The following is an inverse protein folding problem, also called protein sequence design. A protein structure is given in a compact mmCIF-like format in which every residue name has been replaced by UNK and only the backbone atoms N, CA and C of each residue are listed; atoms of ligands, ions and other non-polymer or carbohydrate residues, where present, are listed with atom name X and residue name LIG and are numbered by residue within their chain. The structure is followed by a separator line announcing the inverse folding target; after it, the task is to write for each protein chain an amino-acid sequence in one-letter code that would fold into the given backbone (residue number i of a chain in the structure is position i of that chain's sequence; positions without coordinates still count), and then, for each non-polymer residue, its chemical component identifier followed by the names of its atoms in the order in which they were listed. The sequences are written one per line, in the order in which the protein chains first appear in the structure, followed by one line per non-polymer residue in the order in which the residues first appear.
data_IF_925160062491
#
_entry.id   IF_925160062491
#
_cell.length_a   1.000
_cell.length_b   1.000
_cell.length_c   1.000
_cell.angle_alpha   90.00
_cell.angle_beta   90.00
_cell.angle_gamma   90.00
#
_symmetry.space_group_name_H-M   'P 1'
#
loop_
_entity.id
_entity.type
_entity.pdbx_description
1 polymer ?
#
# COMPACT_ATOMS: atom_id res chain seq x y z
N UNK A 1 -11.77 -5.53 16.24
CA UNK A 1 -10.31 -5.66 15.51
C UNK A 1 -10.66 -6.54 14.57
N UNK A 2 -10.81 -5.94 12.98
CA UNK A 2 -11.11 -6.90 11.83
C UNK A 2 -9.25 -7.59 11.75
N UNK A 3 -9.65 -8.82 11.93
CA UNK A 3 -8.30 -9.74 11.54
C UNK A 3 -7.22 -8.84 9.98
N UNK A 4 -6.59 -9.08 9.87
CA UNK A 4 -5.54 -8.94 8.47
C UNK A 4 -5.97 -9.45 7.78
N UNK A 5 -7.04 -8.93 6.40
CA UNK A 5 -7.49 -10.25 5.48
C UNK A 5 -6.99 -11.29 4.36
N UNK A 6 -4.97 -11.22 4.90
CA UNK A 6 -3.98 -11.39 4.18
C UNK A 6 -3.10 -12.23 4.31
N UNK A 7 -2.17 -13.25 3.98
CA UNK A 7 -0.93 -13.49 4.66
C UNK A 7 0.49 -12.64 5.17
N UNK A 8 0.14 -11.98 6.29
CA UNK A 8 1.34 -11.22 6.60
C UNK A 8 2.62 -11.72 6.77
N UNK A 9 2.88 -13.04 6.62
CA UNK A 9 4.21 -13.21 5.62
C UNK A 9 4.59 -12.65 4.49
N UNK A 10 3.75 -12.12 3.53
CA UNK A 10 3.95 -11.39 2.34
C UNK A 10 3.41 -9.92 2.68
N UNK A 11 3.56 -9.52 3.74
CA UNK A 11 3.78 -8.01 3.89
C UNK A 11 4.75 -7.58 3.88
N UNK A 12 5.15 -6.17 3.46
CA UNK A 12 6.33 -5.49 3.45
C UNK A 12 5.93 -4.32 3.29
N UNK A 13 6.64 -3.85 4.81
CA UNK A 13 6.78 -2.69 5.60
C UNK A 13 7.36 -1.26 4.67
N UNK A 14 6.95 -0.21 4.56
CA UNK A 14 7.46 0.54 4.07
C UNK A 14 7.29 2.33 5.03
N UNK A 15 6.37 2.60 5.70
CA UNK A 15 6.36 2.92 6.89
C UNK A 15 5.92 4.74 6.31
N UNK A 16 6.14 5.31 5.36
CA UNK A 16 5.78 6.31 5.04
C UNK A 16 6.09 6.79 3.27
N UNK A 17 5.21 6.84 2.41
CA UNK A 17 4.01 8.02 3.03
C UNK A 17 2.82 6.94 2.87
N UNK A 18 2.89 5.38 2.82
CA UNK A 18 2.03 4.78 2.87
C UNK A 18 2.76 3.32 4.29
N UNK A 19 1.79 2.79 4.75
CA UNK A 19 2.49 1.85 5.90
C UNK A 19 3.37 0.57 5.56
N UNK A 20 2.68 -0.35 3.76
CA UNK A 20 3.19 -1.15 3.04
C UNK A 20 2.55 -1.73 1.92
N UNK A 21 3.42 -2.89 1.58
CA UNK A 21 2.97 -3.27 0.25
C UNK A 21 2.46 -5.03 0.56
N UNK A 22 1.14 -5.52 0.42
CA UNK A 22 1.19 -7.00 0.25
C UNK A 22 0.86 -7.40 -1.07
N UNK A 23 1.77 -8.42 -1.34
CA UNK A 23 1.51 -9.26 -2.58
C UNK A 23 0.84 -10.73 -2.14
N UNK A 24 -0.25 -10.67 -3.07
CA UNK A 24 -0.91 -11.57 -3.32
C UNK A 24 -0.93 -12.64 -4.49
N UNK A 25 -1.19 -14.08 -5.23
CA UNK A 25 -1.19 -14.42 -6.07
C UNK A 25 -1.68 -14.01 -7.22
N UNK A 26 -2.76 -13.01 -7.55
CA UNK A 26 -3.34 -12.13 -8.33
C UNK A 26 -3.00 -10.73 -8.27
N UNK A 27 -2.60 -10.42 -7.26
CA UNK A 27 -2.70 -8.81 -7.37
C UNK A 27 -1.33 -7.89 -6.40
N UNK A 28 -0.83 -6.96 -6.22
CA UNK A 28 -0.46 -6.48 -5.30
C UNK A 28 -1.49 -5.15 -4.82
N UNK A 29 -1.27 -5.12 -3.35
CA UNK A 29 -2.08 -4.07 -2.66
C UNK A 29 -1.36 -2.72 -2.05
N UNK A 30 -1.52 -2.08 -1.80
CA UNK A 30 -0.81 -1.11 -1.70
C UNK A 30 -1.53 -0.35 0.22
N UNK A 31 -1.53 -0.65 1.19
CA UNK A 31 -1.98 -0.64 2.53
C UNK A 31 -1.41 0.65 3.45
N UNK A 32 -2.63 1.27 3.78
CA UNK A 32 -2.48 1.98 4.95
C UNK A 32 -3.39 1.63 6.37
N UNK A 33 -2.96 1.54 7.18
CA UNK A 33 -3.51 1.32 8.82
C UNK A 33 -4.16 2.43 9.48
N UNK A 34 -5.31 2.71 9.93
CA UNK A 34 -5.84 3.75 10.70
C UNK A 34 -6.32 2.84 11.51
N UNK A 35 -5.80 3.57 12.79
CA UNK A 35 -6.32 3.22 14.60
C UNK A 35 -7.41 4.12 14.74
N UNK A 36 -8.64 3.72 14.96
CA UNK A 36 -9.79 4.27 15.36
C UNK A 36 -10.07 5.58 13.89
N UNK A 37 -10.40 6.95 14.13
CA UNK A 37 -10.97 7.85 14.04
C UNK A 37 -9.83 9.04 12.90
N UNK A 38 -9.02 7.64 12.97
CA UNK A 38 -7.85 8.33 11.94
C UNK A 38 -7.70 8.43 10.63
N UNK A 39 -7.79 10.05 10.05
CA UNK A 39 -8.37 10.41 8.77
C UNK A 39 -6.94 10.46 7.81
N UNK A 40 -7.04 9.78 6.43
CA UNK A 40 -5.65 10.05 5.57
C UNK A 40 -5.19 11.45 5.43
N UNK A 41 -3.72 11.45 5.12
CA UNK A 41 -3.50 12.88 4.97
C UNK A 41 -3.58 12.93 3.80
N UNK A 42 -3.88 14.42 3.18
CA UNK A 42 -3.46 14.70 1.46
C UNK A 42 -2.83 13.88 1.05
N UNK A 43 -1.64 13.30 1.31
CA UNK A 43 -0.65 12.28 0.34
C UNK A 43 -1.05 11.32 0.27
N UNK A 44 -1.92 10.80 1.82
CA UNK A 44 -2.21 9.46 1.27
C UNK A 44 -3.38 9.20 0.11
N UNK A 45 -4.30 10.16 0.37
CA UNK A 45 -5.42 10.49 -0.59
C UNK A 45 -5.23 10.66 -2.06
N UNK A 46 -3.89 11.07 -2.35
CA UNK A 46 -3.26 11.42 -3.57
C UNK A 46 -2.31 10.10 -4.03
N UNK A 47 -1.96 9.30 -3.16
CA UNK A 47 -1.61 7.81 -3.73
C UNK A 47 -2.77 7.56 -3.95
N UNK A 48 -3.94 7.11 -3.38
CA UNK A 48 -4.99 6.32 -3.43
C UNK A 48 -5.84 6.61 -4.74
N UNK A 49 -5.90 7.88 -4.94
CA UNK A 49 -6.59 8.47 -6.30
C UNK A 49 -5.74 8.04 -7.79
N UNK A 50 -3.91 7.88 -7.35
CA UNK A 50 -3.05 7.28 -8.59
C UNK A 50 -3.72 5.65 -8.74
N UNK A 51 -3.92 4.99 -7.56
CA UNK A 51 -4.17 3.99 -7.56
C UNK A 51 -5.64 3.55 -8.30
N UNK A 52 -6.44 3.95 -7.75
CA UNK A 52 -7.61 4.13 -8.68
C UNK A 52 -7.54 4.42 -10.04
N UNK A 53 -6.88 5.58 -10.40
CA UNK A 53 -6.22 5.77 -11.60
C UNK A 53 -5.86 4.76 -12.18
N UNK A 54 -5.27 3.64 -12.25
CA UNK A 54 -4.53 2.68 -12.58
C UNK A 54 -2.89 3.36 -12.67
N UNK A 55 -2.85 4.41 -12.59
CA UNK A 55 -1.53 5.51 -12.27
C UNK A 55 -0.25 4.90 -11.13
N UNK A 56 -0.11 3.57 -12.14
CA UNK A 56 1.03 2.77 -10.86
C UNK A 56 1.81 1.45 -12.03
N UNK A 57 3.23 2.38 -11.39
CA UNK A 57 4.18 1.38 -12.69
C UNK A 57 5.29 0.82 -12.04
N UNK A 58 5.38 -0.40 -13.05
CA UNK A 58 6.55 -1.32 -12.64
C UNK A 58 7.75 -0.77 -12.96
N UNK A 59 8.96 -0.41 -12.45
CA UNK A 59 10.23 0.03 -13.00
C UNK A 59 11.15 -1.10 -12.78
N UNK A 60 12.02 -1.55 -13.32
CA UNK A 60 13.42 -2.28 -13.00
C UNK A 60 14.30 -1.26 -13.49
N UNK A 61 15.39 -0.94 -12.56
CA UNK A 61 16.40 -0.14 -12.07
C UNK A 61 17.59 -0.88 -11.89
N UNK A 62 18.04 -0.67 -12.74
CA UNK A 62 19.82 -1.47 -12.14
C UNK A 62 20.84 -0.37 -12.18
N UNK A 63 21.39 -0.65 -10.86
CA UNK A 63 21.98 0.14 -10.20
C UNK A 63 23.83 -1.07 -10.48
N UNK A 64 24.60 -0.28 -11.21
CA UNK A 64 25.98 -0.54 -11.39
C UNK A 64 26.71 -0.54 -9.75
#
# INVERSE_FOLDING_TARGET
MEAYPWDSKQFRFLGSPIDGIQFEEDKIVLVEFKSSSSQMSVKQRKIKELVEQGKVEFELIRVG
#
